data_IF_569083192583
#
_entry.id   IF_569083192583
#
_cell.length_a   1.000
_cell.length_b   1.000
_cell.length_c   1.000
_cell.angle_alpha   90.00
_cell.angle_beta   90.00
_cell.angle_gamma   90.00
#
_symmetry.space_group_name_H-M   'P 1'
#
loop_
_entity.id
_entity.type
_entity.pdbx_description
1 polymer ?
#
# COMPACT_ATOMS: atom_id res chain seq x y z
N UNK A 1 -16.72 -12.26 9.76
CA UNK A 1 -15.79 -11.46 8.32
C UNK A 1 -16.81 -10.47 8.05
N UNK A 2 -16.52 -9.19 9.11
CA UNK A 2 -16.63 -8.01 8.76
C UNK A 2 -17.56 -7.74 7.42
N UNK A 3 -18.26 -7.47 6.75
CA UNK A 3 -18.52 -6.97 5.63
C UNK A 3 -18.56 -5.30 5.52
N UNK A 4 -17.91 -5.04 5.84
CA UNK A 4 -17.20 -3.67 5.67
C UNK A 4 -16.21 -3.07 5.07
N UNK A 5 -15.00 -3.91 5.39
CA UNK A 5 -13.16 -3.41 4.77
C UNK A 5 -13.52 -4.16 3.14
N UNK A 6 -13.49 -2.77 2.31
CA UNK A 6 -13.25 -3.30 1.35
C UNK A 6 -12.43 -2.82 0.75
N UNK A 7 -11.24 -2.53 1.23
CA UNK A 7 -9.80 -2.31 1.19
C UNK A 7 -9.04 -3.19 1.52
N UNK A 8 -9.31 -4.29 1.64
CA UNK A 8 -8.48 -5.92 2.38
C UNK A 8 -7.96 -6.34 1.29
N UNK A 9 -6.50 -7.06 1.52
CA UNK A 9 -5.60 -8.20 0.73
C UNK A 9 -6.26 -9.34 1.45
N UNK A 10 -6.91 -10.30 0.83
CA UNK A 10 -7.51 -11.64 1.17
C UNK A 10 -6.50 -12.78 0.30
N UNK A 11 -5.16 -12.38 0.08
CA UNK A 11 -4.72 -13.40 -0.91
C UNK A 11 -3.38 -13.52 0.63
N UNK A 12 -2.62 -14.71 -0.08
CA UNK A 12 -1.52 -15.06 1.32
C UNK A 12 -0.25 -14.14 0.82
N UNK A 13 0.42 -13.74 2.45
CA UNK A 13 1.60 -12.92 2.02
C UNK A 13 2.53 -13.17 1.65
N UNK A 14 2.88 -14.79 0.72
CA UNK A 14 3.61 -15.34 -0.39
C UNK A 14 3.41 -14.62 -1.68
N UNK A 15 2.14 -14.21 -1.70
CA UNK A 15 1.96 -13.82 -3.15
C UNK A 15 2.95 -12.06 -3.57
N UNK A 16 3.50 -11.12 -2.20
CA UNK A 16 3.59 -10.23 -2.14
C UNK A 16 5.37 -10.47 -2.55
N UNK A 17 5.54 -10.76 -3.82
CA UNK A 17 7.03 -11.02 -4.32
C UNK A 17 7.95 -9.35 -5.10
N UNK A 18 8.66 -9.29 -4.69
CA UNK A 18 9.16 -8.28 -4.97
C UNK A 18 10.46 -8.63 -5.85
N UNK A 19 10.65 -9.68 -6.16
CA UNK A 19 11.94 -10.11 -7.42
C UNK A 19 11.80 -9.33 -8.38
N UNK A 20 10.76 -9.10 -8.95
CA UNK A 20 10.58 -8.84 -10.39
C UNK A 20 9.96 -10.43 -11.17
N UNK A 21 10.44 -10.05 -12.37
CA UNK A 21 10.76 -10.96 -13.49
C UNK A 21 12.17 -11.79 -13.30
N UNK A 22 13.07 -11.23 -12.87
CA UNK A 22 14.85 -11.65 -12.80
C UNK A 22 15.49 -10.56 -13.56
N UNK A 23 15.03 -10.06 -14.48
CA UNK A 23 15.73 -9.30 -15.43
C UNK A 23 16.61 -8.14 -15.68
N UNK A 24 15.73 -7.20 -14.48
CA UNK A 24 15.77 -5.97 -14.56
C UNK A 24 16.10 -6.06 -13.10
N UNK A 25 16.80 -4.55 -11.64
CA UNK A 25 17.05 -4.58 -10.82
C UNK A 25 15.41 -4.43 -10.24
N UNK A 26 15.19 -5.16 -9.00
CA UNK A 26 13.76 -5.34 -8.46
C UNK A 26 13.35 -4.07 -8.26
N UNK A 27 12.03 -3.41 -8.33
CA UNK A 27 11.55 -1.99 -8.19
C UNK A 27 11.70 -1.84 -6.28
N UNK A 28 11.33 -2.80 -5.34
CA UNK A 28 11.15 -2.42 -4.07
C UNK A 28 12.56 -3.38 -3.61
N UNK A 29 12.79 -3.01 -2.10
CA UNK A 29 13.90 -3.94 -1.64
C UNK A 29 12.91 -4.66 -0.09
N UNK A 30 11.83 -3.81 -0.06
CA UNK A 30 10.96 -4.24 1.33
C UNK A 30 9.57 -3.76 1.45
N UNK A 31 8.75 -4.13 2.19
CA UNK A 31 7.09 -4.27 2.23
C UNK A 31 6.68 -4.56 3.73
N UNK A 32 6.28 -3.22 4.31
CA UNK A 32 5.19 -3.78 5.20
C UNK A 32 3.75 -3.23 4.90
N UNK A 33 3.12 -4.05 6.16
CA UNK A 33 1.71 -3.36 6.26
C UNK A 33 1.46 -2.02 7.09
N UNK A 34 1.04 -0.99 6.78
CA UNK A 34 0.70 0.16 6.94
C UNK A 34 -0.61 0.72 7.34
N UNK A 35 -0.46 1.65 8.28
CA UNK A 35 -1.79 2.37 8.27
C UNK A 35 -1.96 3.74 7.04
N UNK A 36 -2.94 4.48 6.57
CA UNK A 36 -3.17 4.97 6.09
C UNK A 36 -2.20 6.60 6.19
N UNK A 37 -2.25 6.70 7.22
CA UNK A 37 -1.37 7.77 7.93
C UNK A 37 0.36 7.28 8.00
N UNK A 38 0.37 6.28 8.35
CA UNK A 38 1.95 5.89 8.63
C UNK A 38 2.57 5.95 6.78
N UNK A 39 1.49 5.24 5.61
CA UNK A 39 2.13 5.63 4.59
C UNK A 39 2.33 6.93 4.09
N UNK A 40 1.95 8.29 4.45
CA UNK A 40 2.02 9.43 4.64
C UNK A 40 3.39 10.07 4.83
N UNK A 41 3.48 9.63 6.24
CA UNK A 41 4.46 9.72 6.86
C UNK A 41 5.96 9.38 5.97
N UNK A 42 5.51 7.81 6.12
CA UNK A 42 6.75 7.80 5.70
C UNK A 42 6.94 7.88 3.79
N UNK A 43 6.43 8.02 3.02
CA UNK A 43 6.72 8.64 1.45
C UNK A 43 7.35 9.57 1.11
N UNK A 44 7.96 9.37 0.14
CA UNK A 44 9.01 10.43 -0.18
C UNK A 44 8.64 11.61 -0.29
N UNK A 45 9.03 12.70 -0.49
CA UNK A 45 8.48 14.81 0.27
C UNK A 45 7.11 14.73 -0.90
N UNK A 46 8.01 14.30 -2.81
CA UNK A 46 7.07 14.68 -3.07
C UNK A 46 5.53 13.97 -3.63
N UNK A 47 5.26 12.94 -2.97
CA UNK A 47 4.59 11.75 -3.52
C UNK A 47 3.18 11.81 -2.36
N UNK A 48 3.62 12.88 -1.03
CA UNK A 48 2.82 12.71 0.18
C UNK A 48 1.62 13.70 -0.38
N UNK A 49 1.27 14.73 -1.28
CA UNK A 49 0.02 15.83 -1.88
C UNK A 49 -0.44 14.98 -2.78
N UNK A 50 0.12 13.16 -3.20
CA UNK A 50 -0.60 12.65 -3.82
C UNK A 50 -1.20 11.45 -3.15
N UNK A 51 -0.78 11.13 -2.60
CA UNK A 51 -1.10 10.25 -1.44
C UNK A 51 -2.23 10.63 -0.61
N UNK A 52 -2.08 11.74 0.03
CA UNK A 52 -3.46 12.29 0.87
C UNK A 52 -4.44 12.46 -0.03
N UNK A 53 -4.45 12.61 -1.30
CA UNK A 53 -5.85 12.72 -1.96
C UNK A 53 -5.81 11.28 -2.54
N UNK A 54 -5.82 10.66 -2.78
CA UNK A 54 -5.95 9.32 -2.91
C UNK A 54 -6.14 8.69 -1.63
N UNK A 55 -5.89 8.43 -0.06
CA UNK A 55 -6.17 8.16 0.68
C UNK A 55 -8.06 9.26 1.50
N UNK A 56 -8.05 10.62 0.92
CA UNK A 56 -9.34 10.89 1.27
C UNK A 56 -10.10 10.45 0.41
N UNK A 57 -10.17 10.24 -0.63
CA UNK A 57 -11.15 9.65 -1.42
C UNK A 57 -11.32 7.90 -1.53
N UNK A 58 -10.51 7.74 -0.57
CA UNK A 58 -10.94 5.90 -0.21
C UNK A 58 -10.95 5.73 1.09
N UNK A 59 -10.93 6.99 1.74
CA UNK A 59 -11.14 7.17 3.58
C UNK A 59 -12.53 6.44 3.56
N UNK A 60 -14.02 6.40 2.85
CA UNK A 60 -15.09 6.05 2.98
C UNK A 60 -14.96 4.11 2.95
N UNK A 61 -13.83 3.44 2.28
CA UNK A 61 -14.01 1.90 2.19
C UNK A 61 -12.55 1.61 3.17
N UNK A 62 -11.73 2.41 3.96
CA UNK A 62 -10.57 1.81 4.69
C UNK A 62 -11.05 1.65 6.42
N UNK A 63 -12.64 1.77 6.34
CA UNK A 63 -13.26 1.12 7.83
C UNK A 63 -13.63 0.08 7.65
#
# INVERSE_FOLDING_TARGET
MDANIKCRFVGREEEINLSGNGTEKPEFGEWSWMTPQQVIELAVGFKKPVYEEVLKYFAPYLL
#
